data_IF_674386816547
#
_entry.id   IF_674386816547
#
_cell.length_a   1.000
_cell.length_b   1.000
_cell.length_c   1.000
_cell.angle_alpha   90.00
_cell.angle_beta   90.00
_cell.angle_gamma   90.00
#
_symmetry.space_group_name_H-M   'P 1'
#
loop_
_entity.id
_entity.type
_entity.pdbx_description
1 polymer ?
#
# COMPACT_ATOMS: atom_id res chain seq x y z
N UNK A 1 14.70 32.44 12.57
CA UNK A 1 13.40 30.84 12.27
C UNK A 1 12.12 30.79 11.09
N UNK A 2 12.65 29.68 10.72
CA UNK A 2 11.51 29.44 9.21
C UNK A 2 10.33 29.23 10.01
N UNK A 3 9.40 29.55 9.33
CA UNK A 3 7.74 29.62 9.42
C UNK A 3 7.82 28.82 8.12
N UNK A 4 6.47 27.98 8.68
CA UNK A 4 5.13 26.99 7.49
C UNK A 4 4.25 27.84 7.75
N UNK A 5 3.09 28.67 6.31
CA UNK A 5 2.05 28.93 7.00
C UNK A 5 1.49 28.37 5.66
N UNK A 6 0.00 27.52 6.48
CA UNK A 6 -1.03 26.42 5.51
C UNK A 6 -2.20 27.25 5.69
N UNK A 7 -2.84 27.45 4.07
CA UNK A 7 -3.95 28.33 3.48
C UNK A 7 -4.63 27.17 2.64
N UNK A 8 -5.66 27.36 3.49
CA UNK A 8 -7.08 26.41 2.56
C UNK A 8 -8.04 27.09 2.19
N UNK A 9 -8.48 26.84 1.10
CA UNK A 9 -10.10 27.40 0.90
C UNK A 9 -11.45 26.56 1.44
N UNK A 10 -12.25 27.16 1.91
CA UNK A 10 -12.92 26.10 2.56
C UNK A 10 -14.66 26.28 1.83
N UNK A 11 -14.06 26.63 0.82
CA UNK A 11 -15.53 26.54 -0.46
C UNK A 11 -15.69 24.69 -1.50
N UNK A 12 -15.59 23.85 -0.73
CA UNK A 12 -15.79 22.47 -1.04
C UNK A 12 -17.23 22.35 -0.75
N UNK A 13 -18.60 22.26 -1.35
CA UNK A 13 -19.44 22.11 -1.11
C UNK A 13 -20.08 20.47 -0.76
N UNK A 14 -18.94 19.49 -0.92
CA UNK A 14 -19.12 18.22 -0.28
C UNK A 14 -18.18 18.14 0.94
N UNK A 15 -19.20 17.91 2.16
CA UNK A 15 -18.65 17.60 3.35
C UNK A 15 -17.92 16.74 4.08
N UNK A 16 -17.64 15.28 2.71
CA UNK A 16 -16.60 14.76 3.14
C UNK A 16 -15.25 14.83 2.93
N UNK A 17 -15.32 15.82 1.37
CA UNK A 17 -14.44 16.27 1.19
C UNK A 17 -13.29 17.38 1.78
N UNK A 18 -14.55 18.34 2.58
CA UNK A 18 -13.71 18.92 3.65
C UNK A 18 -13.23 17.97 4.55
N UNK A 19 -13.88 17.29 5.26
CA UNK A 19 -13.52 16.80 6.53
C UNK A 19 -12.36 16.27 6.42
N UNK A 20 -12.20 14.96 5.15
CA UNK A 20 -10.50 14.78 4.96
C UNK A 20 -9.24 15.75 4.65
N UNK A 21 -9.80 17.03 4.21
CA UNK A 21 -8.55 18.37 3.95
C UNK A 21 -8.40 19.02 5.36
N UNK A 22 -9.37 18.72 6.06
CA UNK A 22 -8.90 19.70 7.60
C UNK A 22 -8.66 18.51 8.87
N UNK A 23 -8.41 16.81 8.43
CA UNK A 23 -7.94 16.48 8.76
C UNK A 23 -6.10 16.01 8.45
N UNK A 24 -6.29 15.73 7.06
CA UNK A 24 -4.81 16.36 6.53
C UNK A 24 -3.99 17.39 6.84
N UNK A 25 -4.65 19.00 7.24
CA UNK A 25 -4.00 19.95 7.54
C UNK A 25 -3.48 20.15 9.03
N UNK A 26 -5.21 18.92 9.58
CA UNK A 26 -4.14 18.74 11.06
C UNK A 26 -3.28 18.00 11.52
N UNK A 27 -2.90 17.21 11.14
CA UNK A 27 -1.61 15.87 11.10
C UNK A 27 -0.64 16.49 10.45
N UNK A 28 -0.52 17.79 9.84
CA UNK A 28 0.43 18.66 9.60
C UNK A 28 1.01 19.42 10.65
N UNK A 29 0.16 20.03 11.11
CA UNK A 29 0.21 20.94 12.59
C UNK A 29 0.98 19.74 13.57
N UNK A 30 0.14 18.90 13.57
CA UNK A 30 0.67 17.71 15.02
C UNK A 30 1.73 17.05 14.68
N UNK A 31 2.39 16.83 13.38
CA UNK A 31 3.48 16.08 13.64
C UNK A 31 4.46 17.01 12.34
N UNK A 32 5.74 16.67 12.11
CA UNK A 32 6.40 17.00 11.22
C UNK A 32 6.93 15.54 11.15
N UNK A 33 7.05 14.53 11.63
CA UNK A 33 7.96 13.00 11.06
C UNK A 33 6.93 12.67 9.67
N UNK A 34 7.75 12.56 9.11
CA UNK A 34 7.44 12.16 7.24
C UNK A 34 6.40 10.42 7.28
N UNK A 35 7.04 9.75 8.43
CA UNK A 35 6.45 8.69 8.93
C UNK A 35 5.16 8.47 9.48
N UNK A 36 4.75 9.42 10.23
CA UNK A 36 3.51 9.74 11.19
C UNK A 36 2.63 9.93 9.95
N UNK A 37 3.14 11.35 9.03
CA UNK A 37 1.89 11.75 8.10
C UNK A 37 1.80 10.60 7.04
N UNK A 38 2.94 9.93 6.69
CA UNK A 38 2.52 8.75 5.74
C UNK A 38 1.62 8.03 5.86
N UNK A 39 1.05 7.70 7.23
CA UNK A 39 0.11 6.45 7.69
C UNK A 39 -1.00 7.25 8.45
N UNK A 40 -0.61 8.79 8.47
CA UNK A 40 -2.23 9.06 8.53
C UNK A 40 -2.95 9.54 6.90
N UNK A 41 -2.28 9.54 6.10
CA UNK A 41 -2.65 9.55 4.09
C UNK A 41 -3.43 8.70 4.30
N UNK A 42 -2.42 7.52 4.07
CA UNK A 42 -2.77 6.11 4.39
C UNK A 42 -4.51 6.00 4.92
N UNK A 43 -4.27 6.51 5.97
CA UNK A 43 -5.93 5.89 6.52
C UNK A 43 -6.43 7.14 6.18
N UNK A 44 -6.43 8.19 5.76
CA UNK A 44 -7.63 9.18 5.31
C UNK A 44 -7.60 8.97 3.81
N UNK A 45 -7.14 8.53 2.74
CA UNK A 45 -7.25 8.05 1.73
C UNK A 45 -7.29 7.01 1.08
N UNK A 46 -6.64 5.65 1.87
CA UNK A 46 -6.98 4.11 1.83
C UNK A 46 -5.44 4.10 0.92
N UNK A 47 -5.22 2.34 0.76
CA UNK A 47 -4.26 2.17 0.27
C UNK A 47 -4.95 2.27 -1.44
N UNK A 48 -4.16 3.08 -1.99
CA UNK A 48 -4.00 3.19 -3.82
C UNK A 48 -3.92 1.48 -4.59
N UNK A 49 -4.25 1.82 -5.84
CA UNK A 49 -4.11 0.55 -6.36
C UNK A 49 -2.47 0.23 -6.29
N UNK A 50 -2.21 -0.72 -5.68
CA UNK A 50 -1.12 -1.76 -5.30
C UNK A 50 0.09 -2.05 -7.03
N UNK A 51 -0.74 -2.10 -7.94
CA UNK A 51 -0.08 -2.69 -8.50
C UNK A 51 -0.76 -1.49 -10.32
N UNK A 52 0.13 -0.79 -9.79
CA UNK A 52 -0.62 0.77 -11.32
C UNK A 52 0.58 0.88 -11.99
N UNK A 53 0.14 0.03 -12.77
CA UNK A 53 0.50 0.05 -14.47
C UNK A 53 -0.67 -0.32 -15.80
N UNK A 54 -1.36 -1.94 -14.81
CA UNK A 54 -2.16 -2.51 -15.79
C UNK A 54 -3.43 -2.24 -15.19
N UNK A 55 -4.23 -1.00 -16.22
CA UNK A 55 -5.78 -1.14 -15.84
C UNK A 55 -6.23 -2.39 -17.12
N UNK A 56 -6.65 -3.47 -15.79
CA UNK A 56 -7.45 -4.52 -16.13
C UNK A 56 -8.46 -5.10 -14.71
N UNK A 57 -9.04 -4.02 -14.79
CA UNK A 57 -10.35 -4.08 -14.26
C UNK A 57 -10.64 -5.33 -13.08
N UNK A 58 -9.58 -5.08 -11.96
CA UNK A 58 -9.57 -5.77 -10.73
C UNK A 58 -8.81 -5.43 -9.42
N UNK A 59 -9.57 -3.83 -8.78
CA UNK A 59 -8.77 -4.09 -7.70
C UNK A 59 -9.08 -5.27 -6.92
N UNK A 60 -7.76 -6.13 -6.86
CA UNK A 60 -7.45 -7.78 -6.85
C UNK A 60 -8.19 -7.81 -5.22
N UNK A 61 -8.07 -7.11 -4.41
CA UNK A 61 -8.45 -7.02 -2.93
C UNK A 61 -9.62 -6.44 -2.55
N UNK A 62 -10.86 -7.18 -3.58
CA UNK A 62 -12.20 -6.75 -3.63
C UNK A 62 -12.71 -7.27 -1.54
N UNK A 63 -12.29 -8.35 -1.06
CA UNK A 63 -12.38 -7.96 -0.01
C UNK A 63 -11.58 -8.36 1.21
N UNK A 64 -10.20 -8.17 0.60
CA UNK A 64 -9.39 -7.62 1.70
C UNK A 64 -9.17 -6.01 1.89
N UNK A 65 -8.45 -5.74 2.80
CA UNK A 65 -8.06 -4.73 2.95
C UNK A 65 -6.32 -4.64 3.68
N UNK A 66 -5.84 -3.83 2.79
CA UNK A 66 -4.17 -4.37 3.76
C UNK A 66 -4.50 -3.27 4.90
N UNK A 67 -4.80 -2.58 5.59
CA UNK A 67 -5.00 -2.10 6.21
C UNK A 67 -5.68 -2.87 7.59
N UNK A 68 -6.93 -3.14 7.10
CA UNK A 68 -7.81 -4.15 8.31
C UNK A 68 -6.94 -5.76 9.06
N UNK A 69 -6.45 -6.34 7.41
CA UNK A 69 -5.99 -7.31 7.46
C UNK A 69 -4.38 -7.33 7.76
N UNK A 70 -4.33 -6.13 8.05
CA UNK A 70 -2.48 -6.30 8.18
C UNK A 70 -1.71 -7.78 9.31
N UNK A 71 -2.53 -7.79 10.04
CA UNK A 71 -2.17 -9.04 11.12
C UNK A 71 -1.96 -10.21 10.07
N UNK A 72 -2.95 -10.51 9.16
CA UNK A 72 -2.99 -11.28 8.47
C UNK A 72 -1.90 -11.80 7.63
N UNK A 73 -1.78 -10.11 7.11
CA UNK A 73 -1.19 -9.89 5.78
C UNK A 73 0.99 -10.21 6.51
N UNK A 74 0.16 -10.19 7.38
CA UNK A 74 2.40 -10.43 8.30
C UNK A 74 2.34 -11.37 8.43
N UNK A 75 1.10 -12.92 9.29
CA UNK A 75 1.20 -13.93 8.85
C UNK A 75 1.70 -14.84 7.61
N UNK A 76 0.49 -14.34 6.72
CA UNK A 76 0.69 -14.91 5.16
C UNK A 76 2.41 -14.47 4.53
N UNK A 77 3.11 -13.58 4.95
CA UNK A 77 4.30 -13.22 4.84
C UNK A 77 5.23 -14.24 5.52
N UNK A 78 5.26 -14.08 7.12
CA UNK A 78 5.92 -15.34 7.70
C UNK A 78 5.97 -16.77 6.89
N UNK A 79 4.69 -16.78 6.51
CA UNK A 79 4.45 -18.63 6.08
C UNK A 79 5.23 -18.62 4.46
N UNK A 80 4.84 -17.17 3.51
CA UNK A 80 5.75 -17.66 2.61
C UNK A 80 7.11 -17.85 2.60
N UNK A 81 7.80 -16.80 3.68
CA UNK A 81 9.57 -16.79 3.88
C UNK A 81 9.71 -18.08 4.18
N UNK A 82 8.44 -19.23 5.43
CA UNK A 82 9.12 -20.13 5.79
C UNK A 82 9.63 -21.38 4.78
N UNK A 83 8.54 -21.21 3.77
CA UNK A 83 8.57 -21.65 2.68
C UNK A 83 9.98 -21.55 1.47
N UNK A 84 9.80 -20.37 1.15
CA UNK A 84 10.58 -19.78 0.60
C UNK A 84 12.14 -20.54 1.01
N UNK A 85 12.39 -20.16 2.23
CA UNK A 85 13.83 -20.39 2.65
C UNK A 85 14.29 -21.91 2.89
N UNK A 86 13.14 -22.86 2.84
CA UNK A 86 13.16 -23.88 3.26
C UNK A 86 13.17 -24.64 1.46
N UNK A 87 12.79 -24.06 0.77
CA UNK A 87 12.55 -24.61 -0.28
C UNK A 87 12.79 -23.50 -1.81
N UNK A 88 13.55 -23.17 -1.94
CA UNK A 88 14.00 -21.57 -2.62
C UNK A 88 14.05 -21.81 -4.07
N UNK A 89 13.90 -23.17 -4.43
CA UNK A 89 13.23 -23.28 -5.85
C UNK A 89 11.79 -23.53 -5.85
N UNK A 90 11.40 -24.13 -4.90
CA UNK A 90 9.85 -24.20 -4.83
C UNK A 90 9.57 -25.79 -5.27
N UNK A 91 10.22 -26.64 -5.38
CA UNK A 91 10.96 -28.01 -5.96
C UNK A 91 9.46 -28.86 -5.44
N UNK A 92 9.26 -28.49 -4.07
CA UNK A 92 8.09 -29.30 -3.37
C UNK A 92 6.79 -28.86 -3.18
N UNK A 93 7.16 -27.71 -3.97
CA UNK A 93 5.31 -26.27 -4.15
C UNK A 93 5.14 -26.14 -5.48
N UNK A 94 5.41 -27.02 -6.75
CA UNK A 94 5.34 -26.49 -8.43
C UNK A 94 4.09 -25.50 -8.13
N UNK A 95 2.79 -25.87 -7.46
CA UNK A 95 2.02 -25.07 -7.84
C UNK A 95 2.49 -23.27 -7.32
N UNK A 96 3.15 -23.10 -6.53
CA UNK A 96 3.38 -21.58 -6.03
C UNK A 96 4.09 -20.84 -7.01
N UNK A 97 5.13 -22.27 -7.76
CA UNK A 97 6.08 -21.93 -8.80
C UNK A 97 5.64 -21.40 -10.09
N UNK A 98 4.08 -22.19 -10.37
CA UNK A 98 3.60 -21.91 -11.80
C UNK A 98 3.07 -20.32 -11.53
N UNK A 99 2.18 -20.40 -10.45
CA UNK A 99 1.35 -18.97 -9.68
C UNK A 99 2.53 -17.82 -10.18
N UNK A 100 3.70 -18.20 -9.35
CA UNK A 100 4.55 -16.86 -9.30
C UNK A 100 5.31 -17.00 -10.84
N UNK A 101 5.08 -17.89 -11.44
CA UNK A 101 5.48 -17.53 -13.01
C UNK A 101 4.30 -16.49 -13.77
N UNK A 102 3.52 -16.74 -13.65
CA UNK A 102 2.07 -16.37 -13.97
C UNK A 102 2.17 -14.89 -13.60
N UNK A 103 2.22 -14.41 -12.09
CA UNK A 103 1.82 -13.56 -11.66
C UNK A 103 3.24 -12.43 -11.74
N UNK A 104 3.95 -12.81 -11.83
CA UNK A 104 5.26 -11.71 -12.10
C UNK A 104 5.45 -11.96 -13.48
N UNK A 105 5.49 -12.78 -14.43
CA UNK A 105 5.69 -12.21 -16.11
C UNK A 105 7.22 -12.54 -16.77
N UNK A 106 7.66 -12.10 -17.63
CA UNK A 106 8.56 -11.72 -18.37
C UNK A 106 8.87 -10.65 -18.47
N UNK A 107 8.45 -9.63 -18.18
CA UNK A 107 8.65 -8.38 -18.06
C UNK A 107 9.11 -7.65 -16.83
N UNK A 108 9.72 -6.72 -16.98
CA UNK A 108 10.41 -5.63 -15.81
C UNK A 108 9.84 -5.47 -14.39
N UNK A 109 8.51 -5.96 -14.31
CA UNK A 109 7.94 -5.82 -12.76
C UNK A 109 9.18 -6.39 -11.73
N UNK A 110 9.65 -7.52 -11.71
CA UNK A 110 10.55 -8.39 -10.67
C UNK A 110 11.51 -7.12 -10.46
N UNK A 111 12.10 -6.07 -11.32
CA UNK A 111 12.80 -5.43 -10.78
C UNK A 111 12.34 -4.05 -10.33
N UNK A 112 10.86 -3.32 -10.58
CA UNK A 112 10.09 -2.41 -9.33
C UNK A 112 10.00 -3.30 -8.26
N UNK A 113 10.01 -4.41 -8.03
CA UNK A 113 9.71 -4.89 -6.74
C UNK A 113 11.13 -5.59 -5.54
N UNK A 114 11.58 -5.42 -6.66
CA UNK A 114 13.31 -6.14 -5.73
C UNK A 114 14.05 -4.70 -5.79
N UNK A 115 14.36 -3.55 -6.52
CA UNK A 115 15.28 -2.16 -6.26
C UNK A 115 14.53 -1.61 -4.55
N UNK A 116 16.20 -2.07 -4.29
CA UNK A 116 16.09 -2.01 -2.54
C UNK A 116 16.57 -0.62 -2.70
#
# INVERSE_FOLDING_TARGET
ASRCHLVADPTTDDGELRAEAEARLQALVDSTDGFVLAEVDLDLRGEGTLMGERQKGRNDLRLASLRRDREWVGRARDVAFAIVDADPALERHPLHAEELALFLGDDDAGDYLLKS
#
